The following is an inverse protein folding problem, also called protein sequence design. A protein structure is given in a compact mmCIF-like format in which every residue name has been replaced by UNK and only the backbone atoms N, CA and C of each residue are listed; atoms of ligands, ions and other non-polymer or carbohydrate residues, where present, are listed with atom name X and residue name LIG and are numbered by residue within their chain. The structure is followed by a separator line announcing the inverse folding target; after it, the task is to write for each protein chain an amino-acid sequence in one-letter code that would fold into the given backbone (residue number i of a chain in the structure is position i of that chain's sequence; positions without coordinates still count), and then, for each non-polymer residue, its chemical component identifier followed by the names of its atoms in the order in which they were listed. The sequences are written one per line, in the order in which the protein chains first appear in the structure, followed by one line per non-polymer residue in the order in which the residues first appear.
data_IF_794389091356
#
_entry.id   IF_794389091356
#
_cell.length_a   1.000
_cell.length_b   1.000
_cell.length_c   1.000
_cell.angle_alpha   90.00
_cell.angle_beta   90.00
_cell.angle_gamma   90.00
#
_symmetry.space_group_name_H-M   'P 1'
#
loop_
_entity.id
_entity.type
_entity.pdbx_description
1 polymer ?
#
# COMPACT_ATOMS: atom_id res chain seq x y z
N UNK A 1 1.70 -6.67 1.75
CA UNK A 1 3.29 -7.00 1.96
C UNK A 1 4.21 -6.29 2.72
N UNK A 2 5.26 -6.76 3.50
CA UNK A 2 6.37 -5.93 3.99
C UNK A 2 7.42 -5.86 2.25
N UNK A 3 7.98 -4.52 2.74
CA UNK A 3 8.24 -3.77 2.04
C UNK A 3 9.19 -4.43 0.31
N UNK A 4 10.38 -5.46 1.07
CA UNK A 4 11.43 -5.58 0.50
C UNK A 4 10.65 -7.26 -0.06
N UNK A 5 9.77 -8.03 0.54
CA UNK A 5 8.87 -9.12 0.21
C UNK A 5 8.54 -9.03 -0.99
N UNK A 6 7.53 -7.23 -0.91
CA UNK A 6 6.59 -7.42 -1.85
C UNK A 6 7.25 -7.32 -2.91
N UNK A 7 8.45 -6.03 -2.95
CA UNK A 7 9.11 -6.12 -4.09
C UNK A 7 9.73 -7.80 -4.86
N UNK A 8 10.58 -8.61 -4.23
CA UNK A 8 10.34 -10.14 -4.42
C UNK A 8 9.25 -10.86 -4.85
N UNK A 9 8.27 -10.36 -4.49
CA UNK A 9 6.77 -11.13 -4.81
C UNK A 9 6.26 -10.28 -6.18
N UNK A 10 6.69 -9.46 -6.54
CA UNK A 10 6.00 -8.64 -8.02
C UNK A 10 6.79 -9.81 -8.94
N UNK A 11 8.25 -9.79 -9.12
CA UNK A 11 9.48 -10.84 -9.55
C UNK A 11 8.81 -12.00 -9.71
N UNK A 12 8.51 -12.73 -8.59
CA UNK A 12 7.58 -13.75 -8.43
C UNK A 12 6.88 -13.58 -9.39
N UNK A 13 5.34 -12.63 -9.47
CA UNK A 13 4.03 -13.08 -9.99
C UNK A 13 3.94 -12.90 -11.64
N UNK A 14 5.07 -12.15 -11.74
CA UNK A 14 5.48 -11.50 -13.21
C UNK A 14 5.80 -13.27 -13.88
N UNK A 15 6.66 -13.95 -13.57
CA UNK A 15 6.84 -15.36 -14.26
C UNK A 15 5.73 -16.12 -14.07
N UNK A 16 4.78 -16.08 -13.38
CA UNK A 16 3.29 -16.59 -13.55
C UNK A 16 2.20 -15.84 -14.80
N UNK A 17 2.57 -14.80 -15.19
CA UNK A 17 1.68 -13.74 -15.98
C UNK A 17 0.77 -13.00 -15.21
N UNK A 18 1.02 -12.54 -13.89
CA UNK A 18 0.48 -11.97 -12.93
C UNK A 18 1.68 -10.41 -12.89
N UNK A 19 0.81 -9.53 -13.99
CA UNK A 19 1.67 -8.59 -13.70
C UNK A 19 1.16 -7.20 -12.68
N UNK A 20 2.05 -6.41 -12.53
CA UNK A 20 1.43 -5.56 -11.07
C UNK A 20 1.09 -4.43 -11.47
N UNK A 21 -0.14 -3.99 -11.80
CA UNK A 21 -0.73 -2.78 -12.12
C UNK A 21 -1.20 -1.34 -11.24
N UNK A 22 -1.25 -1.76 -9.99
CA UNK A 22 -1.18 -1.03 -8.87
C UNK A 22 -0.49 -1.29 -7.66
N UNK A 23 0.33 -0.89 -6.88
CA UNK A 23 1.22 -0.35 -6.05
C UNK A 23 1.25 0.67 -5.35
N UNK A 24 -0.03 0.28 -3.50
CA UNK A 24 0.32 1.39 -2.61
C UNK A 24 1.56 1.45 -1.72
N UNK A 25 2.32 2.48 -1.50
CA UNK A 25 3.12 2.46 -0.90
C UNK A 25 2.60 2.73 0.88
N UNK A 26 2.48 2.29 1.97
CA UNK A 26 2.23 2.27 2.93
C UNK A 26 3.14 2.70 4.18
N UNK A 27 3.39 3.79 4.50
CA UNK A 27 4.03 4.66 5.85
C UNK A 27 3.53 4.87 6.96
N UNK A 28 4.33 4.65 7.95
CA UNK A 28 3.27 4.39 9.31
C UNK A 28 3.07 6.11 9.48
N UNK A 29 3.89 7.31 9.45
CA UNK A 29 3.97 8.01 9.68
C UNK A 29 5.10 9.01 8.28
N UNK A 30 4.77 10.30 7.29
CA UNK A 30 5.11 10.95 6.42
C UNK A 30 6.98 10.80 6.80
N UNK A 31 7.19 11.26 7.32
CA UNK A 31 9.27 10.73 7.81
C UNK A 31 9.53 9.12 7.54
N UNK A 32 8.69 8.39 8.25
CA UNK A 32 9.34 7.45 8.01
C UNK A 32 9.45 6.29 6.65
N UNK A 33 10.44 5.76 6.59
CA UNK A 33 10.12 4.89 4.89
C UNK A 33 8.80 3.65 5.51
N UNK A 34 8.65 3.09 4.22
CA UNK A 34 7.62 2.54 3.63
C UNK A 34 7.83 1.31 4.12
N UNK A 35 7.03 0.38 4.83
CA UNK A 35 7.04 -0.44 5.78
C UNK A 35 6.19 -1.46 5.03
N UNK A 36 4.90 -1.21 4.19
CA UNK A 36 4.27 -1.94 3.24
C UNK A 36 3.95 -1.41 2.05
N UNK A 37 3.92 -2.41 1.60
CA UNK A 37 2.90 -2.82 -0.09
C UNK A 37 2.11 -3.29 0.47
N UNK A 38 1.15 -2.11 -0.53
CA UNK A 38 -0.39 -3.04 -1.33
C UNK A 38 -0.68 -3.15 -2.41
N UNK A 39 -0.60 -4.59 -3.02
CA UNK A 39 -0.27 -4.63 -4.49
C UNK A 39 -1.60 -5.56 -5.49
N UNK A 40 -1.88 -4.79 -6.33
CA UNK A 40 -2.90 -5.28 -7.33
C UNK A 40 -2.03 -5.82 -8.60
N UNK A 41 -2.71 -7.06 -8.50
CA UNK A 41 -1.70 -8.14 -9.89
C UNK A 41 -2.85 -8.02 -10.57
N UNK A 42 -2.88 -8.03 -12.16
CA UNK A 42 -3.55 -8.46 -13.63
C UNK A 42 -3.27 -9.45 -14.43
N UNK A 43 -3.20 -10.08 -15.21
CA UNK A 43 -3.26 -11.16 -16.50
C UNK A 43 -2.55 -9.86 -17.56
N UNK A 44 -2.82 -8.97 -17.76
CA UNK A 44 -2.93 -8.05 -18.41
C UNK A 44 -1.67 -6.88 -18.12
N UNK A 45 -0.73 -7.12 -19.39
CA UNK A 45 0.68 -6.27 -18.42
C UNK A 45 0.17 -4.73 -18.82
N UNK A 46 0.17 -4.11 -17.71
CA UNK A 46 -0.09 -2.28 -18.41
C UNK A 46 1.20 -1.50 -16.95
N UNK A 47 0.92 -0.38 -17.35
CA UNK A 47 1.94 0.29 -16.44
C UNK A 47 1.58 0.37 -14.68
N UNK A 48 2.45 -0.05 -14.11
CA UNK A 48 1.56 0.05 -12.67
C UNK A 48 1.41 1.31 -12.34
N UNK A 49 0.15 1.60 -11.90
CA UNK A 49 -0.17 3.15 -11.12
C UNK A 49 0.49 3.03 -9.64
N UNK A 50 1.06 4.11 -9.31
CA UNK A 50 1.74 4.25 -7.75
C UNK A 50 0.81 5.53 -7.16
N UNK A 51 0.43 4.86 -5.74
CA UNK A 51 -0.07 5.78 -5.08
C UNK A 51 0.80 5.37 -3.54
N UNK A 52 0.63 6.61 -2.51
CA UNK A 52 1.07 6.34 -1.29
C UNK A 52 -0.27 6.54 -0.17
N UNK A 53 0.32 5.81 1.05
CA UNK A 53 -0.96 6.01 2.32
C UNK A 53 0.19 6.46 3.11
N UNK A 54 -0.17 7.48 3.78
CA UNK A 54 0.40 7.45 5.25
C UNK A 54 -0.48 6.86 6.39
N UNK A 55 -0.19 6.43 7.24
CA UNK A 55 -1.48 6.16 8.61
C UNK A 55 -1.37 7.19 9.73
N UNK A 56 -0.40 7.74 10.37
CA UNK A 56 -0.36 8.56 11.19
C UNK A 56 0.18 9.43 10.87
N UNK A 57 -0.89 11.16 11.58
CA UNK A 57 0.07 12.18 11.42
C UNK A 57 1.56 12.19 12.69
N UNK A 58 2.04 13.29 12.81
CA UNK A 58 2.89 13.60 13.92
C UNK A 58 2.21 12.90 14.74
N UNK A 59 1.21 13.04 15.66
CA UNK A 59 1.14 12.73 17.04
C UNK A 59 0.43 11.41 17.21
N UNK A 60 0.41 10.96 18.08
CA UNK A 60 -0.12 9.02 18.41
C UNK A 60 -0.88 9.14 18.85
N UNK A 61 -2.29 8.38 17.47
CA UNK A 61 -3.45 8.23 17.37
C UNK A 61 -3.93 9.38 16.77
N UNK A 62 -3.35 9.88 15.88
CA UNK A 62 -4.13 11.42 15.21
C UNK A 62 -3.55 10.49 13.53
N UNK A 63 -5.15 9.82 13.14
CA UNK A 63 -5.07 9.60 11.76
C UNK A 63 -5.16 10.00 10.89
N UNK A 64 -4.36 9.72 9.53
CA UNK A 64 -4.33 10.75 8.51
C UNK A 64 -5.97 10.66 7.52
N UNK A 65 -6.51 11.82 6.86
CA UNK A 65 -8.30 11.88 6.29
C UNK A 65 -7.67 10.37 5.18
N UNK A 66 -6.95 9.99 4.66
CA UNK A 66 -6.99 9.06 3.29
C UNK A 66 -6.99 7.69 4.15
N UNK A 67 -6.58 7.74 5.46
CA UNK A 67 -6.35 6.38 5.84
C UNK A 67 -7.90 6.16 6.60
N UNK A 68 -8.55 7.56 7.12
CA UNK A 68 -9.96 7.04 7.64
C UNK A 68 -11.01 6.93 6.79
N UNK A 69 -10.73 7.49 5.84
CA UNK A 69 -12.06 7.54 4.44
C UNK A 69 -11.25 6.14 4.10
N UNK A 70 -10.28 5.27 4.42
CA UNK A 70 -10.43 3.89 3.66
C UNK A 70 -10.69 3.28 4.46
N UNK A 71 -10.74 3.19 6.31
CA UNK A 71 -10.69 2.41 7.20
C UNK A 71 -12.22 2.42 7.61
N UNK A 72 -13.00 3.96 7.55
CA UNK A 72 -13.87 3.91 8.30
C UNK A 72 -15.51 3.24 8.25
N UNK A 73 -15.29 2.57 7.06
CA UNK A 73 -16.40 1.32 7.45
C UNK A 73 -16.38 0.39 7.93
N UNK A 74 -14.72 0.01 8.69
CA UNK A 74 -14.70 -0.96 9.59
C UNK A 74 -14.42 -0.97 10.81
N UNK A 75 -14.19 0.64 10.98
CA UNK A 75 -14.30 1.18 12.84
C UNK A 75 -15.42 2.33 13.05
N UNK A 76 -16.20 1.40 14.24
CA UNK A 76 -17.58 2.65 14.26
C UNK A 76 -16.71 3.57 15.33
N UNK A 77 -15.51 4.07 15.91
CA UNK A 77 -15.27 5.56 16.15
C UNK A 77 -14.06 5.91 15.83
N UNK A 78 -13.56 6.30 14.41
CA UNK A 78 -11.85 6.55 14.20
C UNK A 78 -11.92 7.82 14.14
#
# INVERSE_FOLDING_TARGET
MPYIEGLRFIELAATYHLFCTKSTQVRPKADKPIERLLLQFERTAKTTQEDSLVIQKEERNEWTEEYIKLTNSFYLNM
#
